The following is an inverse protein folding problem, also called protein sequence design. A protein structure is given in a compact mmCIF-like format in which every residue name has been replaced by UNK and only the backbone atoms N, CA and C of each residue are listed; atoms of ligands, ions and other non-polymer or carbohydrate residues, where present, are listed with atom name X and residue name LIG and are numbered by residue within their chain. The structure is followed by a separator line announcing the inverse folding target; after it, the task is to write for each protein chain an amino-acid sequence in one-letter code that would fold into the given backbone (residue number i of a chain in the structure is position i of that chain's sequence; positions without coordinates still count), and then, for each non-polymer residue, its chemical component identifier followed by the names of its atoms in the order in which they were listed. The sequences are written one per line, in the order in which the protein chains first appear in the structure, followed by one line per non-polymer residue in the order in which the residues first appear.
data_IF_202891582954
#
_entry.id   IF_202891582954
#
_cell.length_a   1.000
_cell.length_b   1.000
_cell.length_c   1.000
_cell.angle_alpha   90.00
_cell.angle_beta   90.00
_cell.angle_gamma   90.00
#
_symmetry.space_group_name_H-M   'P 1'
#
loop_
_entity.id
_entity.type
_entity.pdbx_description
1 polymer ?
#
# COMPACT_ATOMS: atom_id res chain seq x y z
N UNK A 1 -7.76 19.77 -16.51
CA UNK A 1 -8.32 18.25 -15.78
C UNK A 1 -7.07 18.17 -14.40
N UNK A 2 -7.00 18.59 -13.60
CA UNK A 2 -6.43 19.18 -12.55
C UNK A 2 -5.57 17.84 -11.86
N UNK A 3 -4.78 17.31 -11.91
CA UNK A 3 -4.60 16.58 -11.49
C UNK A 3 -3.18 16.99 -10.41
N UNK A 4 -2.79 17.16 -9.36
CA UNK A 4 -1.61 17.84 -8.81
C UNK A 4 -0.96 17.70 -9.52
N UNK A 5 0.55 18.07 -9.70
CA UNK A 5 1.59 18.31 -10.22
C UNK A 5 2.64 17.21 -9.47
N UNK A 6 2.15 17.08 -8.02
CA UNK A 6 2.99 16.19 -7.44
C UNK A 6 2.78 14.54 -8.09
N UNK A 7 1.27 14.10 -8.76
CA UNK A 7 1.45 13.02 -9.01
C UNK A 7 1.51 12.78 -10.67
N UNK A 8 2.25 13.57 -11.16
CA UNK A 8 2.46 13.31 -12.31
C UNK A 8 3.82 12.27 -13.20
N UNK A 9 4.77 12.36 -11.38
CA UNK A 9 5.67 11.87 -11.78
C UNK A 9 5.41 10.33 -11.28
N UNK A 10 4.27 10.39 -10.30
CA UNK A 10 4.03 8.44 -10.12
C UNK A 10 3.00 8.13 -11.36
N UNK A 11 2.47 8.66 -12.15
CA UNK A 11 1.38 8.73 -13.43
C UNK A 11 2.87 8.38 -14.42
N UNK A 12 3.73 8.88 -14.62
CA UNK A 12 4.92 8.86 -16.30
C UNK A 12 5.40 7.35 -15.65
N UNK A 13 5.64 6.95 -13.91
CA UNK A 13 6.35 5.81 -14.10
C UNK A 13 5.45 4.39 -14.03
N UNK A 14 4.54 4.91 -13.46
CA UNK A 14 3.51 3.93 -14.26
C UNK A 14 3.11 3.48 -15.46
N UNK A 15 3.27 4.82 -16.56
CA UNK A 15 3.19 4.58 -18.19
C UNK A 15 4.04 4.25 -18.67
N UNK A 16 5.26 4.35 -17.83
CA UNK A 16 6.35 3.71 -18.59
C UNK A 16 6.92 2.41 -18.03
N UNK A 17 5.92 1.64 -16.81
CA UNK A 17 6.07 0.47 -16.64
C UNK A 17 7.19 0.15 -15.43
N UNK A 18 7.54 1.34 -14.86
CA UNK A 18 8.46 0.83 -13.46
C UNK A 18 8.05 0.89 -12.70
N UNK A 19 6.50 1.21 -12.32
CA UNK A 19 5.74 1.20 -11.27
C UNK A 19 4.78 0.24 -11.78
N UNK A 20 4.57 -0.88 -11.26
CA UNK A 20 2.98 -1.40 -11.20
C UNK A 20 2.09 -1.17 -10.33
N UNK A 21 0.96 -0.97 -10.07
CA UNK A 21 -0.06 -0.57 -9.42
C UNK A 21 -1.50 -1.14 -9.14
N UNK A 22 -1.77 -1.51 -8.00
CA UNK A 22 -2.59 -2.86 -7.79
C UNK A 22 -3.39 -2.29 -6.74
N UNK A 23 -5.14 -2.25 -6.91
CA UNK A 23 -5.67 -1.64 -5.67
C UNK A 23 -6.01 -3.15 -5.09
N UNK A 24 -5.91 -2.80 -4.09
CA UNK A 24 -6.24 -3.80 -2.59
C UNK A 24 -7.18 -3.22 -2.04
N UNK A 25 -7.81 -4.35 -0.82
CA UNK A 25 -8.82 -3.82 -0.20
C UNK A 25 -8.73 -3.36 0.94
N UNK A 26 -8.98 -2.47 1.58
CA UNK A 26 -8.99 -1.76 2.62
C UNK A 26 -8.20 -2.99 4.03
N UNK A 27 -9.15 -4.01 4.25
CA UNK A 27 -9.07 -4.63 5.07
C UNK A 27 -7.96 -5.66 5.29
N UNK A 28 -7.33 -5.67 3.63
CA UNK A 28 -6.69 -6.63 2.91
C UNK A 28 -4.75 -6.21 2.88
N UNK A 29 -4.76 -4.59 3.37
CA UNK A 29 -3.75 -3.74 3.46
C UNK A 29 -2.92 -4.09 4.22
N UNK A 30 -2.23 -4.64 4.65
CA UNK A 30 -0.86 -4.89 5.20
C UNK A 30 -0.38 -3.12 6.07
N UNK A 31 0.21 -2.61 5.03
CA UNK A 31 0.30 -1.30 5.35
C UNK A 31 -0.58 -0.47 6.28
N UNK A 32 -1.47 -0.60 6.60
CA UNK A 32 -2.18 -0.14 7.46
C UNK A 32 -2.04 -0.71 8.78
N UNK A 33 -0.81 -1.53 9.10
CA UNK A 33 -0.37 -1.55 10.80
C UNK A 33 0.60 -0.31 10.98
N UNK A 34 1.22 -0.23 9.60
CA UNK A 34 2.44 1.40 9.82
C UNK A 34 1.51 2.70 9.84
N UNK A 35 0.60 2.74 9.57
CA UNK A 35 -0.18 3.94 9.14
C UNK A 35 -1.24 4.31 9.82
N UNK A 36 -2.01 3.25 10.59
CA UNK A 36 -2.98 3.51 11.35
C UNK A 36 -2.90 2.90 12.85
N UNK A 37 -3.11 3.67 13.77
CA UNK A 37 -4.02 3.14 15.12
C UNK A 37 -4.59 2.12 14.85
N UNK A 38 -4.40 0.87 15.29
CA UNK A 38 -5.55 -0.12 14.92
C UNK A 38 -5.48 -1.01 16.26
N UNK A 39 -6.58 -1.44 16.60
CA UNK A 39 -7.32 -2.61 17.65
C UNK A 39 -6.47 -4.23 17.13
N UNK A 40 -5.41 -4.55 18.08
CA UNK A 40 -4.66 -5.46 18.30
C UNK A 40 -4.94 -6.77 17.53
N UNK A 41 -6.33 -7.25 17.04
CA UNK A 41 -6.58 -8.18 16.08
C UNK A 41 -6.45 -7.60 14.58
N UNK A 42 -7.04 -6.29 13.93
CA UNK A 42 -6.45 -5.87 13.23
C UNK A 42 -4.86 -6.06 12.97
N UNK A 43 -4.49 -5.17 13.48
CA UNK A 43 -2.88 -4.97 13.79
C UNK A 43 -2.11 -6.56 12.83
N UNK A 44 -2.82 -7.67 14.18
CA UNK A 44 -2.26 -9.07 14.07
C UNK A 44 -2.88 -9.52 12.71
N UNK A 45 -3.92 -9.24 12.08
CA UNK A 45 -4.37 -9.81 10.73
C UNK A 45 -3.07 -8.88 9.64
N UNK A 46 -3.03 -7.60 9.93
CA UNK A 46 -2.40 -6.73 9.12
C UNK A 46 -0.35 -7.62 8.83
N UNK A 47 -0.35 -7.97 10.00
CA UNK A 47 0.94 -8.88 9.98
C UNK A 47 0.98 -10.23 9.27
N UNK A 48 -0.02 -10.91 9.54
CA UNK A 48 -0.36 -12.03 9.00
C UNK A 48 -0.37 -12.37 7.56
N UNK A 49 -0.99 -10.86 7.19
CA UNK A 49 -0.98 -10.64 5.58
C UNK A 49 0.62 -10.02 4.82
N UNK A 50 1.24 -9.62 5.71
CA UNK A 50 2.31 -9.39 5.63
C UNK A 50 3.73 -10.18 5.43
N UNK A 51 3.04 -11.52 5.74
CA UNK A 51 4.28 -13.13 5.33
C UNK A 51 5.63 -12.65 5.18
N UNK A 52 5.77 -12.37 6.71
CA UNK A 52 7.39 -11.92 7.15
C UNK A 52 8.08 -13.18 7.01
N UNK A 53 9.29 -13.35 6.09
CA UNK A 53 9.96 -14.30 5.83
C UNK A 53 11.31 -13.95 7.16
N UNK A 54 11.43 -14.44 8.06
CA UNK A 54 13.27 -14.23 8.38
C UNK A 54 14.62 -14.69 7.95
N UNK A 55 15.13 -14.28 7.43
CA UNK A 55 16.12 -14.13 6.86
C UNK A 55 17.37 -15.18 7.82
#
# INVERSE_FOLDING_TARGET
KHIDIRLHFVRDMIETKEIMVKKVASEENPADMFTKSLPRAKFKHCLDLFNFVEE
#
